data_IF_824652024695
#
_entry.id   IF_824652024695
#
_cell.length_a   1.000
_cell.length_b   1.000
_cell.length_c   1.000
_cell.angle_alpha   90.00
_cell.angle_beta   90.00
_cell.angle_gamma   90.00
#
_symmetry.space_group_name_H-M   'P 1'
#
loop_
_entity.id
_entity.type
_entity.pdbx_description
1 polymer ?
#
# COMPACT_ATOMS: atom_id res chain seq x y z
N UNK A 1 15.00 -12.02 6.51
CA UNK A 1 14.29 -10.33 6.14
C UNK A 1 14.37 -9.43 7.02
N UNK A 2 14.11 -7.74 7.10
CA UNK A 2 13.43 -6.81 7.39
C UNK A 2 12.16 -6.47 6.80
N UNK A 3 11.27 -6.68 7.18
CA UNK A 3 9.72 -6.01 6.20
C UNK A 3 9.13 -5.09 6.83
N UNK A 4 9.10 -3.75 5.97
CA UNK A 4 8.13 -2.64 6.64
C UNK A 4 6.53 -2.81 5.99
N UNK A 5 5.67 -2.71 6.34
CA UNK A 5 4.32 -2.57 6.08
C UNK A 5 3.29 -1.34 6.25
N UNK A 6 2.94 -0.90 5.12
CA UNK A 6 2.52 0.73 5.22
C UNK A 6 0.91 0.49 5.29
N UNK A 7 0.69 1.26 6.15
CA UNK A 7 -0.66 1.10 6.55
C UNK A 7 -1.37 1.05 7.98
N UNK A 8 -2.59 0.69 8.29
CA UNK A 8 -2.92 1.03 9.81
C UNK A 8 -4.27 0.30 9.99
N UNK A 9 -4.86 -0.55 8.91
CA UNK A 9 -6.11 -1.29 9.10
C UNK A 9 -5.86 -2.78 8.90
N UNK A 10 -7.15 -3.13 9.33
CA UNK A 10 -7.77 -4.97 9.51
C UNK A 10 -6.83 -5.28 8.32
N UNK A 11 -6.61 -4.94 7.25
CA UNK A 11 -5.85 -5.55 6.28
C UNK A 11 -4.03 -5.46 6.59
N UNK A 12 -3.63 -4.63 6.52
CA UNK A 12 -2.19 -4.28 6.92
C UNK A 12 -1.61 -5.51 8.27
N UNK A 13 -3.01 -5.48 9.68
CA UNK A 13 -2.97 -6.38 10.57
C UNK A 13 -2.81 -8.00 9.95
N UNK A 14 -3.55 -8.15 9.21
CA UNK A 14 -3.65 -9.67 8.57
C UNK A 14 -2.35 -10.11 7.44
N UNK A 15 -2.20 -9.16 7.16
CA UNK A 15 -0.44 -9.37 6.41
C UNK A 15 0.61 -9.10 7.69
N UNK A 16 0.42 -8.43 8.73
CA UNK A 16 1.26 -8.53 9.70
C UNK A 16 1.40 -10.18 9.97
N UNK A 17 0.09 -10.55 10.41
CA UNK A 17 0.28 -11.83 11.09
C UNK A 17 0.69 -12.92 10.41
N UNK A 18 0.19 -12.90 8.41
CA UNK A 18 0.73 -13.84 7.89
C UNK A 18 2.11 -13.98 7.23
N UNK A 19 2.78 -13.00 7.27
CA UNK A 19 4.32 -12.39 7.37
C UNK A 19 4.83 -13.05 8.81
N UNK A 20 4.74 -12.46 10.07
CA UNK A 20 5.00 -13.78 11.12
C UNK A 20 5.47 -14.73 11.11
N UNK A 21 3.91 -15.59 10.09
CA UNK A 21 4.53 -17.08 10.05
C UNK A 21 6.16 -17.25 9.31
N UNK A 22 6.40 -16.63 8.64
CA UNK A 22 7.15 -16.79 7.73
C UNK A 22 8.81 -16.58 7.99
N UNK A 23 9.32 -17.94 8.61
CA UNK A 23 10.77 -18.43 9.05
C UNK A 23 11.98 -17.42 8.08
N UNK A 24 11.63 -16.37 7.41
CA UNK A 24 12.41 -15.89 6.78
C UNK A 24 12.92 -14.22 6.81
N UNK A 25 11.52 -14.47 7.70
CA UNK A 25 10.98 -13.16 8.34
C UNK A 25 11.95 -12.90 9.72
N UNK A 26 13.10 -12.19 10.13
CA UNK A 26 13.55 -11.58 11.62
C UNK A 26 12.87 -10.54 12.02
N UNK A 27 12.29 -9.39 11.52
CA UNK A 27 12.09 -7.64 12.08
C UNK A 27 10.98 -7.70 11.01
N UNK A 28 9.73 -7.71 11.33
CA UNK A 28 8.30 -6.45 11.06
C UNK A 28 7.83 -4.72 11.71
N UNK A 29 8.08 -4.23 10.83
CA UNK A 29 7.81 -2.85 11.06
C UNK A 29 6.74 -2.56 10.48
N UNK A 30 5.58 -2.07 10.66
CA UNK A 30 4.42 -1.19 10.45
C UNK A 30 4.62 0.63 10.78
N UNK A 31 4.00 1.15 9.47
CA UNK A 31 4.09 2.29 10.05
C UNK A 31 2.58 3.12 9.36
N UNK A 32 1.64 3.74 9.58
CA UNK A 32 1.68 3.58 11.12
C UNK A 32 1.75 2.72 12.45
N UNK A 33 0.67 1.49 11.73
CA UNK A 33 0.31 0.64 11.98
C UNK A 33 -1.07 0.66 13.35
N UNK A 34 -0.99 -0.05 14.04
CA UNK A 34 -2.75 0.00 15.19
C UNK A 34 -1.85 -0.82 16.49
N UNK A 35 -2.53 -1.09 17.41
CA UNK A 35 -2.81 -1.51 19.09
C UNK A 35 -2.91 -2.74 18.69
N UNK A 36 -3.70 -3.84 17.94
CA UNK A 36 -3.49 -4.71 17.07
C UNK A 36 -2.12 -5.41 16.53
N UNK A 37 -1.77 -4.47 15.50
CA UNK A 37 -0.45 -4.87 14.96
C UNK A 37 0.64 -4.69 15.90
N UNK A 38 0.41 -3.71 16.76
CA UNK A 38 2.00 -3.85 17.57
C UNK A 38 2.13 -5.26 18.46
N UNK A 39 1.41 -6.04 18.93
CA UNK A 39 1.48 -7.33 18.77
C UNK A 39 2.59 -8.19 18.31
N UNK A 40 2.29 -7.76 17.28
CA UNK A 40 3.29 -8.65 15.91
C UNK A 40 4.33 -7.78 15.24
N UNK A 41 4.47 -6.71 15.05
CA UNK A 41 5.19 -5.55 14.49
C UNK A 41 5.49 -4.58 15.35
N UNK A 42 6.54 -4.21 15.04
CA UNK A 42 7.09 -2.77 15.81
C UNK A 42 6.35 -1.41 14.85
N UNK A 43 5.58 -0.93 15.51
CA UNK A 43 4.37 0.58 15.07
C UNK A 43 5.72 1.44 15.35
N UNK A 44 5.89 2.11 14.04
CA UNK A 44 6.87 3.23 13.76
C UNK A 44 6.01 4.58 13.39
N UNK A 45 5.83 6.01 14.28
CA UNK A 45 4.80 7.36 13.94
C UNK A 45 5.18 7.92 12.75
N UNK A 46 4.89 7.33 11.41
CA UNK A 46 5.34 7.80 10.12
C UNK A 46 4.21 7.69 9.32
N UNK A 47 3.48 8.55 8.88
CA UNK A 47 2.00 8.57 8.20
C UNK A 47 1.87 7.65 6.85
N UNK A 48 0.83 6.93 6.34
CA UNK A 48 0.80 6.53 5.24
C UNK A 48 1.15 7.04 3.74
N UNK A 49 1.13 8.28 3.94
CA UNK A 49 1.24 9.98 2.68
C UNK A 49 2.81 10.21 3.00
N UNK A 50 3.60 9.87 3.77
CA UNK A 50 4.74 10.80 4.62
C UNK A 50 5.64 9.88 3.60
N UNK A 51 6.01 9.83 2.03
CA UNK A 51 6.18 8.73 1.65
C UNK A 51 8.26 8.94 1.51
N UNK A 52 8.58 10.40 1.91
CA UNK A 52 9.88 10.85 2.00
C UNK A 52 10.51 10.26 3.45
N UNK A 53 9.95 10.09 4.11
CA UNK A 53 10.23 10.04 5.81
C UNK A 53 10.03 8.28 5.64
N UNK A 54 9.19 7.97 5.23
CA UNK A 54 8.59 6.07 4.80
C UNK A 54 10.14 5.30 4.11
N UNK A 55 10.41 6.28 2.64
CA UNK A 55 12.06 6.07 2.27
C UNK A 55 12.88 5.96 2.99
N UNK A 56 13.49 7.34 3.94
CA UNK A 56 14.39 7.22 4.72
C UNK A 56 14.47 6.04 5.97
N UNK A 57 13.38 5.96 6.41
CA UNK A 57 13.13 4.97 7.54
C UNK A 57 13.08 3.74 6.77
N UNK A 58 13.27 3.05 5.67
CA UNK A 58 13.57 1.99 4.80
C UNK A 58 15.21 1.97 4.27
N UNK A 59 15.48 2.50 4.34
CA UNK A 59 17.06 2.69 3.89
C UNK A 59 17.89 3.26 5.41
N UNK A 60 17.52 3.58 6.04
CA UNK A 60 18.30 3.82 7.49
C UNK A 60 18.10 2.15 8.14
N UNK A 61 17.34 1.66 8.40
CA UNK A 61 17.00 0.33 8.68
C UNK A 61 16.71 -0.89 8.07
N UNK A 62 17.35 -0.92 6.83
CA UNK A 62 17.89 -1.74 5.88
C UNK A 62 16.75 -2.56 6.23
N UNK A 63 15.42 -2.04 4.80
CA UNK A 63 14.12 -2.93 4.72
C UNK A 63 14.62 -3.73 3.72
N UNK A 64 14.46 -5.01 3.96
CA UNK A 64 14.68 -6.05 2.38
C UNK A 64 13.39 -5.67 1.41
N UNK A 65 11.81 -5.15 2.32
CA UNK A 65 10.85 -5.57 1.59
C UNK A 65 9.82 -4.60 2.21
N UNK A 66 9.35 -3.80 1.49
CA UNK A 66 8.26 -2.92 1.93
C UNK A 66 6.92 -3.54 1.27
N UNK A 67 5.88 -3.39 1.83
CA UNK A 67 4.53 -3.74 1.48
C UNK A 67 3.15 -3.24 1.30
N UNK A 68 2.85 -2.22 0.71
CA UNK A 68 1.77 -1.47 0.75
C UNK A 68 0.51 -1.95 0.76
N UNK A 69 -0.31 -1.89 1.99
CA UNK A 69 -1.48 -2.14 2.17
C UNK A 69 -3.02 -1.51 2.33
N UNK A 70 -2.63 -0.05 1.98
CA UNK A 70 -3.53 0.91 1.61
C UNK A 70 -3.48 1.57 0.24
N UNK A 71 -4.84 1.97 -0.74
CA UNK A 71 -5.07 2.03 -1.23
C UNK A 71 -4.08 3.56 -1.80
N UNK A 72 -4.83 4.71 -0.81
CA UNK A 72 -4.39 6.58 -1.31
C UNK A 72 -2.81 6.45 -1.59
N UNK A 73 -1.84 5.09 -0.21
CA UNK A 73 -0.41 5.84 -0.97
C UNK A 73 -0.24 4.98 -2.44
N UNK A 74 -1.12 4.11 -2.49
CA UNK A 74 -0.79 3.50 -3.64
C UNK A 74 -0.98 4.60 -5.08
N UNK A 75 -2.13 5.04 -4.78
CA UNK A 75 -2.47 5.87 -6.13
C UNK A 75 -2.19 7.39 -5.77
N UNK A 76 -1.11 7.79 -5.06
CA UNK A 76 -0.55 8.84 -5.12
C UNK A 76 1.05 8.56 -5.77
N UNK A 77 1.36 7.17 -5.53
CA UNK A 77 2.64 6.89 -6.41
C UNK A 77 3.98 6.26 -5.26
N UNK A 78 3.24 5.89 -4.15
CA UNK A 78 4.65 5.53 -3.02
C UNK A 78 5.45 4.47 -4.12
N UNK A 79 4.86 3.75 -4.48
CA UNK A 79 5.69 2.54 -5.14
C UNK A 79 6.66 2.85 -6.17
N UNK A 80 6.23 4.16 -6.95
CA UNK A 80 7.39 4.96 -7.80
C UNK A 80 8.16 5.61 -7.08
N UNK A 81 8.26 6.31 -5.87
CA UNK A 81 9.05 6.55 -5.01
C UNK A 81 10.19 5.86 -4.31
N UNK A 82 9.57 4.53 -3.44
CA UNK A 82 10.30 3.52 -3.53
C UNK A 82 11.44 2.68 -4.25
N UNK A 83 10.58 2.73 -6.11
CA UNK A 83 11.30 1.87 -6.82
C UNK A 83 12.71 3.02 -7.28
N UNK A 84 12.61 4.38 -7.12
CA UNK A 84 13.36 5.42 -7.63
C UNK A 84 14.64 5.25 -6.29
N UNK A 85 13.97 5.24 -5.26
CA UNK A 85 15.04 4.69 -4.14
C UNK A 85 16.10 4.05 -4.22
N UNK A 86 15.58 2.94 -5.12
CA UNK A 86 16.22 1.49 -5.25
C UNK A 86 15.87 0.50 -4.53
N UNK A 87 14.55 0.49 -3.59
CA UNK A 87 14.19 -0.03 -2.78
C UNK A 87 13.14 -1.10 -3.30
N UNK A 88 13.21 -2.25 -2.34
CA UNK A 88 12.03 -3.59 -3.65
C UNK A 88 11.10 -2.74 -2.25
N UNK A 89 9.63 -2.87 -2.97
CA UNK A 89 8.49 -2.71 -2.81
C UNK A 89 7.27 -3.60 -3.46
N UNK A 90 6.20 -4.00 -2.62
CA UNK A 90 5.27 -4.56 -3.06
C UNK A 90 4.26 -3.86 -3.09
N UNK A 91 3.80 -3.66 -4.72
CA UNK A 91 2.65 -2.98 -4.83
C UNK A 91 2.34 -2.67 -6.25
N UNK A 92 1.00 -2.17 -6.74
CA UNK A 92 0.98 -1.50 -7.67
C UNK A 92 1.65 -0.37 -8.43
N UNK A 93 1.93 0.50 -9.52
CA UNK A 93 2.53 2.21 -9.86
C UNK A 93 1.54 2.12 -9.82
N UNK A 94 1.45 3.55 -9.69
CA UNK A 94 0.98 5.05 -9.60
C UNK A 94 -0.81 4.78 -10.82
N UNK A 95 0.20 4.20 -12.43
CA UNK A 95 -0.69 4.05 -13.60
C UNK A 95 -1.23 3.39 -13.40
N UNK A 96 -1.16 1.90 -12.63
CA UNK A 96 -2.43 0.66 -12.35
C UNK A 96 -3.44 1.01 -11.10
N UNK A 97 -2.58 1.32 -10.12
CA UNK A 97 -2.97 1.78 -8.81
C UNK A 97 -4.23 2.83 -9.07
N UNK A 98 -4.73 3.44 -10.24
CA UNK A 98 -5.94 4.50 -10.56
C UNK A 98 -6.99 3.45 -11.13
N UNK A 99 -6.96 1.94 -11.13
CA UNK A 99 -7.88 1.03 -11.18
C UNK A 99 -8.96 0.92 -10.11
N UNK A 100 -8.40 1.03 -8.64
CA UNK A 100 -9.00 1.04 -7.62
C UNK A 100 -9.04 2.48 -6.80
N UNK A 101 -8.18 3.14 -7.40
CA UNK A 101 -8.31 4.85 -6.89
C UNK A 101 -9.67 5.38 -7.73
N UNK A 102 -9.94 5.15 -8.98
CA UNK A 102 -10.80 5.66 -9.31
C UNK A 102 -12.00 5.00 -10.31
N UNK A 103 -12.96 5.31 -9.12
CA UNK A 103 -14.35 4.12 -9.90
C UNK A 103 -14.47 4.44 -11.32
N UNK A 104 -14.81 5.75 -11.66
CA UNK A 104 -14.95 6.25 -12.95
C UNK A 104 -14.32 5.64 -13.89
N UNK A 105 -13.14 5.46 -13.71
CA UNK A 105 -11.85 4.94 -14.84
C UNK A 105 -12.09 3.30 -14.76
N UNK A 106 -12.30 2.81 -13.56
CA UNK A 106 -12.42 1.29 -13.54
C UNK A 106 -13.87 1.04 -14.28
N UNK A 107 -14.70 1.55 -14.11
CA UNK A 107 -16.03 1.20 -14.91
C UNK A 107 -15.81 1.36 -16.26
N UNK A 108 -15.51 2.41 -16.70
CA UNK A 108 -15.46 2.70 -18.30
C UNK A 108 -14.02 1.73 -18.76
N UNK A 109 -13.24 1.38 -18.16
CA UNK A 109 -12.06 0.24 -18.84
C UNK A 109 -12.88 -0.93 -18.43
N UNK A 110 -14.17 -1.65 -17.18
CA UNK A 110 -15.20 -2.91 -17.73
C UNK A 110 -16.01 -2.37 -18.78
N UNK A 111 -16.51 -1.64 -19.07
CA UNK A 111 -17.48 -0.97 -20.13
C UNK A 111 -16.33 -0.98 -22.03
N UNK A 112 -15.40 -0.83 -21.51
CA UNK A 112 -14.37 -0.83 -22.87
C UNK A 112 -13.90 -2.52 -23.30
N UNK A 113 -13.78 -3.48 -22.03
CA UNK A 113 -13.75 -4.58 -22.23
C UNK A 113 -14.67 -5.85 -21.82
N UNK A 114 -15.82 -5.03 -22.05
CA UNK A 114 -16.96 -6.16 -21.62
C UNK A 114 -16.81 -6.80 -20.51
N UNK A 115 -16.61 -6.27 -19.46
CA UNK A 115 -16.58 -6.66 -17.77
C UNK A 115 -17.61 -7.00 -17.11
N UNK A 116 -18.55 -7.92 -17.00
CA UNK A 116 -19.43 -7.60 -16.42
C UNK A 116 -19.38 -7.17 -15.01
N UNK A 117 -20.67 -5.90 -15.11
CA UNK A 117 -20.36 -4.43 -13.50
C UNK A 117 -21.53 -4.38 -13.50
N UNK A 118 -22.17 -3.93 -12.30
CA UNK A 118 -23.50 -2.73 -12.80
C UNK A 118 -23.42 -1.12 -13.85
N UNK A 119 -24.61 -1.40 -13.91
CA UNK A 119 -24.94 -0.02 -14.76
C UNK A 119 -24.48 1.30 -14.23
N UNK A 120 -23.49 2.32 -14.61
CA UNK A 120 -22.97 3.06 -13.89
C UNK A 120 -23.19 4.21 -15.24
N UNK A 121 -23.35 5.71 -14.73
CA UNK A 121 -22.99 6.85 -15.44
C UNK A 121 -22.12 8.00 -14.49
N UNK A 122 -21.24 8.51 -15.23
CA UNK A 122 -20.57 9.57 -14.49
C UNK A 122 -21.13 10.99 -15.14
N UNK A 123 -20.91 11.65 -13.98
CA UNK A 123 -21.58 13.50 -13.91
C UNK A 123 -20.24 14.13 -13.67
N UNK A 124 -19.81 15.29 -13.94
CA UNK A 124 -18.81 16.45 -13.65
C UNK A 124 -19.22 17.50 -13.05
N UNK A 125 -20.68 17.43 -13.31
CA UNK A 125 -21.33 18.50 -12.78
C UNK A 125 -22.78 18.09 -11.91
N UNK A 126 -22.90 18.96 -10.99
CA UNK A 126 -23.92 18.61 -10.19
C UNK A 126 -25.65 19.01 -10.64
N UNK A 127 -25.67 19.84 -10.88
CA UNK A 127 -26.90 19.95 -12.25
C UNK A 127 -27.82 19.14 -12.97
#
# INVERSE_FOLDING_TARGET
MKVLIVGSGGREHAIAQKVSESKRVDKIYCAPGNAGIAELAECVDIKAMEFDKLVAFAKENRIDLTIIGMDDPLVGGIVDEFEKAGLRVFGPRKNAAIIEGSKAFSKDLMKKYNIPTAAYETFEDAD
#
